data_IF_258992495585
#
_entry.id   IF_258992495585
#
_cell.length_a   1.000
_cell.length_b   1.000
_cell.length_c   1.000
_cell.angle_alpha   90.00
_cell.angle_beta   90.00
_cell.angle_gamma   90.00
#
_symmetry.space_group_name_H-M   'P 1'
#
loop_
_entity.id
_entity.type
_entity.pdbx_description
1 polymer ?
#
# COMPACT_ATOMS: atom_id res chain seq x y z
N UNK A 1 8.71 47.55 41.36
CA UNK A 1 8.23 46.60 41.84
C UNK A 1 7.11 45.70 40.73
N UNK A 2 7.49 44.92 40.78
CA UNK A 2 6.58 43.86 39.95
C UNK A 2 5.07 43.77 39.86
N UNK A 3 4.53 42.51 38.93
CA UNK A 3 3.65 43.02 37.93
C UNK A 3 2.14 42.09 38.31
N UNK A 4 1.02 42.56 37.50
CA UNK A 4 -0.04 41.41 38.04
C UNK A 4 -0.55 41.11 36.63
N UNK A 5 -0.83 39.91 36.51
CA UNK A 5 -1.04 39.08 34.87
C UNK A 5 -2.57 39.08 34.60
N UNK A 6 -2.41 39.34 32.90
CA UNK A 6 -3.89 38.58 32.51
C UNK A 6 -3.54 37.23 32.44
N UNK A 7 -4.54 36.52 33.06
CA UNK A 7 -4.86 34.98 33.11
C UNK A 7 -6.02 35.04 31.73
N UNK A 8 -5.45 34.69 30.70
CA UNK A 8 -6.14 34.56 29.36
C UNK A 8 -6.96 33.00 30.06
N UNK A 9 -8.24 32.64 30.67
CA UNK A 9 -8.77 31.71 30.36
C UNK A 9 -9.58 30.97 28.75
N UNK A 10 -8.83 29.83 28.84
CA UNK A 10 -9.11 29.67 27.76
C UNK A 10 -10.54 29.26 27.63
N UNK A 11 -11.49 29.76 26.87
CA UNK A 11 -12.94 29.31 27.01
C UNK A 11 -13.03 28.38 25.61
N UNK A 12 -13.12 27.23 25.79
CA UNK A 12 -13.34 25.91 25.03
C UNK A 12 -15.01 26.20 24.35
N UNK A 13 -14.93 26.55 22.89
CA UNK A 13 -16.01 26.92 22.35
C UNK A 13 -17.04 25.75 22.45
N UNK A 14 -18.20 25.58 23.08
CA UNK A 14 -18.89 24.66 22.78
C UNK A 14 -19.45 24.38 21.51
N UNK A 15 -19.54 25.48 20.48
CA UNK A 15 -19.82 25.43 18.81
C UNK A 15 -19.31 24.20 18.41
N UNK A 16 -18.45 24.15 18.60
CA UNK A 16 -17.52 22.85 18.10
C UNK A 16 -17.68 21.53 18.16
N UNK A 17 -18.18 21.13 19.32
CA UNK A 17 -18.49 20.07 20.01
C UNK A 17 -19.96 19.74 19.64
N UNK A 18 -21.29 20.85 19.91
CA UNK A 18 -22.52 20.70 18.66
C UNK A 18 -22.32 20.60 17.52
N UNK A 19 -21.40 21.35 16.58
CA UNK A 19 -21.10 20.99 15.10
C UNK A 19 -21.06 19.32 14.87
N UNK A 20 -19.90 19.12 15.86
CA UNK A 20 -19.67 17.71 15.62
C UNK A 20 -20.42 16.74 15.98
N UNK A 21 -21.39 16.99 16.84
CA UNK A 21 -22.59 15.83 17.46
C UNK A 21 -23.45 15.76 16.57
N UNK A 22 -23.74 17.21 15.64
CA UNK A 22 -24.77 17.38 14.76
C UNK A 22 -24.45 16.86 13.62
N UNK A 23 -23.22 16.69 12.87
CA UNK A 23 -22.79 15.88 11.79
C UNK A 23 -22.85 14.64 12.21
N UNK A 24 -22.60 13.87 13.59
CA UNK A 24 -23.05 12.30 13.90
C UNK A 24 -24.08 12.13 13.48
N UNK A 25 -25.07 13.18 14.28
CA UNK A 25 -26.68 12.66 13.81
C UNK A 25 -26.69 12.54 12.06
N UNK A 26 -26.33 13.97 11.62
CA UNK A 26 -26.97 13.87 10.34
C UNK A 26 -26.55 12.33 9.45
N UNK A 27 -25.20 12.32 9.84
CA UNK A 27 -24.53 10.70 8.80
C UNK A 27 -25.45 9.97 9.36
N UNK A 28 -26.17 9.55 10.39
CA UNK A 28 -26.70 7.88 11.21
C UNK A 28 -28.08 8.10 10.56
N UNK A 29 -28.80 9.29 10.30
CA UNK A 29 -29.90 9.06 9.65
C UNK A 29 -29.94 9.14 8.03
N UNK A 30 -29.11 8.83 7.29
CA UNK A 30 -28.27 9.02 6.32
C UNK A 30 -28.20 7.29 5.96
N UNK A 31 -28.01 6.50 6.66
CA UNK A 31 -27.52 5.26 6.52
C UNK A 31 -28.60 3.98 6.47
N UNK A 32 -29.07 3.33 5.31
CA UNK A 32 -29.80 2.21 4.93
C UNK A 32 -29.86 1.56 6.55
N UNK A 33 -31.12 1.26 6.87
CA UNK A 33 -30.87 0.85 8.00
C UNK A 33 -30.98 -1.27 8.08
N UNK A 34 -30.80 -1.43 6.51
CA UNK A 34 -30.01 -2.95 6.80
C UNK A 34 -28.44 -3.04 7.01
N UNK A 35 -27.83 -1.79 7.19
CA UNK A 35 -26.40 -1.61 6.66
C UNK A 35 -26.38 -0.64 8.36
N UNK A 36 -27.04 -0.07 8.65
CA UNK A 36 -26.84 0.88 10.03
C UNK A 36 -26.37 -0.02 11.29
N UNK A 37 -26.50 -1.11 11.42
CA UNK A 37 -26.23 -2.37 12.58
C UNK A 37 -24.74 -2.12 12.56
N UNK A 38 -24.00 -2.46 11.26
CA UNK A 38 -23.02 -2.42 11.02
C UNK A 38 -21.99 -1.41 11.60
N UNK A 39 -22.62 0.19 11.64
CA UNK A 39 -22.14 1.05 12.00
C UNK A 39 -22.12 1.81 13.73
N UNK A 40 -22.89 0.69 13.98
CA UNK A 40 -23.18 0.51 15.45
C UNK A 40 -21.91 0.21 16.21
N UNK A 41 -21.27 0.72 17.07
CA UNK A 41 -20.33 -0.09 17.83
C UNK A 41 -20.63 -0.66 18.96
N UNK A 42 -20.32 -2.14 19.34
CA UNK A 42 -20.59 -3.00 19.73
C UNK A 42 -19.24 -3.74 20.73
N UNK A 43 -18.36 -2.89 21.40
CA UNK A 43 -17.20 -2.54 22.00
C UNK A 43 -17.15 -4.18 22.62
N UNK A 44 -17.79 -3.77 23.52
CA UNK A 44 -18.42 -4.74 25.16
C UNK A 44 -18.40 -6.29 24.46
N UNK A 45 -19.38 -6.19 23.32
CA UNK A 45 -19.98 -7.62 22.88
C UNK A 45 -18.58 -8.44 22.06
N UNK A 46 -17.93 -7.59 21.16
CA UNK A 46 -16.50 -7.76 20.40
C UNK A 46 -15.60 -8.35 21.13
N UNK A 47 -15.43 -7.44 22.53
CA UNK A 47 -14.30 -8.19 23.64
C UNK A 47 -14.51 -9.22 24.10
N UNK A 48 -16.26 -9.54 24.69
CA UNK A 48 -16.29 -10.96 25.51
C UNK A 48 -16.52 -12.07 24.13
N UNK A 49 -16.80 -11.54 23.07
CA UNK A 49 -16.78 -12.40 21.88
C UNK A 49 -15.09 -13.40 21.52
N UNK A 50 -13.86 -12.18 21.49
CA UNK A 50 -12.79 -11.92 21.92
C UNK A 50 -11.84 -12.75 22.50
N UNK A 51 -12.57 -12.58 23.88
CA UNK A 51 -11.84 -13.12 24.98
C UNK A 51 -11.95 -14.45 24.72
N UNK A 52 -13.32 -14.77 25.10
CA UNK A 52 -14.04 -16.47 24.41
C UNK A 52 -13.29 -17.32 23.31
N UNK A 53 -12.88 -16.31 22.21
CA UNK A 53 -11.88 -17.10 21.21
C UNK A 53 -10.28 -16.94 21.43
N UNK A 54 -10.00 -16.25 22.00
CA UNK A 54 -9.06 -16.32 22.46
C UNK A 54 -8.51 -17.11 23.80
N UNK A 55 -9.00 -17.69 24.79
CA UNK A 55 -9.25 -18.81 25.72
C UNK A 55 -9.40 -20.40 25.20
N UNK A 56 -10.49 -20.22 23.89
CA UNK A 56 -10.62 -21.10 22.36
C UNK A 56 -9.01 -21.34 21.93
N UNK A 57 -8.91 -20.64 21.10
CA UNK A 57 -7.61 -20.28 20.16
C UNK A 57 -6.03 -21.04 21.77
N UNK A 58 -6.07 -20.63 22.38
CA UNK A 58 -5.31 -20.99 23.55
C UNK A 58 -4.82 -22.19 22.92
N UNK A 59 -5.74 -23.42 23.67
CA UNK A 59 -6.10 -24.91 23.57
C UNK A 59 -5.87 -25.30 25.02
N UNK A 60 -6.08 -24.08 25.98
CA UNK A 60 -6.36 -24.59 27.60
C UNK A 60 -7.36 -25.15 27.87
N UNK A 61 -8.91 -25.73 27.05
CA UNK A 61 -9.90 -26.48 27.19
C UNK A 61 -9.55 -27.63 26.38
N UNK A 62 -8.55 -28.12 25.46
CA UNK A 62 -8.56 -29.22 25.37
C UNK A 62 -6.56 -29.93 24.84
N UNK A 63 -5.63 -30.23 26.20
CA UNK A 63 -4.63 -30.04 27.04
C UNK A 63 -4.45 -31.77 26.09
N UNK A 64 -4.84 -32.72 25.65
CA UNK A 64 -4.50 -33.35 25.36
C UNK A 64 -3.70 -33.10 23.72
N UNK A 65 -4.60 -32.36 22.93
CA UNK A 65 -4.30 -31.93 21.92
C UNK A 65 -2.87 -30.75 21.29
N UNK A 66 -2.55 -30.45 22.44
CA UNK A 66 -1.85 -29.06 23.06
C UNK A 66 -0.35 -30.02 23.58
N UNK A 67 -0.18 -31.01 23.64
CA UNK A 67 1.05 -31.83 24.37
C UNK A 67 1.61 -32.33 23.36
N UNK A 68 0.92 -32.39 21.81
CA UNK A 68 1.81 -33.04 20.62
C UNK A 68 2.49 -31.54 19.71
N UNK A 69 2.17 -30.50 19.92
CA UNK A 69 2.18 -29.44 18.70
C UNK A 69 3.81 -29.23 18.92
N UNK A 70 4.56 -29.07 17.54
CA UNK A 70 5.68 -28.65 17.75
C UNK A 70 6.17 -26.86 17.84
N UNK A 71 7.24 -26.89 18.61
CA UNK A 71 7.76 -25.32 19.18
C UNK A 71 6.75 -24.41 18.24
N UNK A 72 7.31 -24.61 17.06
CA UNK A 72 7.01 -23.48 15.76
C UNK A 72 5.83 -23.45 15.95
N UNK A 73 4.57 -24.41 15.53
CA UNK A 73 3.60 -24.63 15.36
C UNK A 73 2.84 -23.50 16.65
N UNK A 74 3.17 -23.74 18.24
CA UNK A 74 3.08 -22.89 19.09
C UNK A 74 3.47 -21.39 19.02
N UNK A 75 4.62 -20.60 18.11
CA UNK A 75 5.08 -19.93 17.80
C UNK A 75 4.21 -19.14 17.10
N UNK A 76 3.82 -19.94 16.19
CA UNK A 76 2.85 -18.83 15.02
C UNK A 76 1.51 -18.93 15.39
N UNK A 77 0.76 -19.77 16.29
CA UNK A 77 -0.21 -19.56 16.18
C UNK A 77 -0.54 -18.50 17.44
N UNK A 78 0.72 -18.20 18.34
CA UNK A 78 0.61 -16.85 19.44
C UNK A 78 0.76 -15.78 18.36
N UNK A 79 1.63 -15.78 17.42
CA UNK A 79 1.86 -14.59 16.79
C UNK A 79 0.53 -13.57 15.94
N UNK A 80 -0.08 -15.24 15.06
CA UNK A 80 -1.55 -14.67 14.68
C UNK A 80 -2.37 -14.71 15.81
N UNK A 81 -2.34 -15.13 17.23
CA UNK A 81 -3.98 -14.10 18.00
C UNK A 81 -3.14 -12.96 17.94
N UNK A 82 -1.79 -12.73 18.37
CA UNK A 82 -1.73 -11.17 18.96
C UNK A 82 -1.77 -9.94 17.85
N UNK A 83 -1.67 -10.87 16.77
CA UNK A 83 -2.43 -9.67 15.35
C UNK A 83 -3.59 -10.02 15.30
N UNK A 84 -4.64 -10.45 15.65
CA UNK A 84 -5.49 -10.63 15.95
C UNK A 84 -6.57 -9.91 17.16
N UNK A 85 -5.72 -9.87 17.86
CA UNK A 85 -6.54 -9.32 19.09
C UNK A 85 -5.54 -7.43 18.44
N UNK A 86 -4.77 -6.90 18.39
CA UNK A 86 -4.10 -5.80 17.47
C UNK A 86 -5.36 -5.33 16.74
N UNK A 87 -5.26 -6.10 15.87
CA UNK A 87 -6.27 -5.96 14.57
C UNK A 87 -7.95 -5.28 15.31
N UNK A 88 -8.44 -6.35 15.80
CA UNK A 88 -9.70 -5.61 16.90
C UNK A 88 -9.63 -4.64 17.82
N UNK A 89 -8.36 -4.60 17.98
CA UNK A 89 -8.33 -3.00 18.70
C UNK A 89 -8.56 -1.94 18.02
N UNK A 90 -7.38 -2.16 16.56
CA UNK A 90 -7.22 -1.04 15.67
C UNK A 90 -9.15 -0.87 15.06
N UNK A 91 -9.84 -2.09 14.94
CA UNK A 91 -11.00 -1.93 14.23
C UNK A 91 -11.66 -1.37 15.19
N UNK A 92 -11.94 -1.41 16.46
CA UNK A 92 -12.56 -0.64 17.33
C UNK A 92 -12.48 1.02 18.01
N UNK A 93 -10.80 0.76 17.78
CA UNK A 93 -10.32 2.41 18.34
C UNK A 93 -9.68 3.23 17.27
N UNK A 94 -9.14 2.79 16.52
CA UNK A 94 -9.04 3.52 15.11
C UNK A 94 -9.55 4.99 14.71
N UNK A 95 -8.75 6.12 14.72
CA UNK A 95 -9.58 7.22 14.11
C UNK A 95 -10.12 6.74 12.46
N UNK A 96 -11.09 7.03 12.37
CA UNK A 96 -11.32 7.34 11.05
C UNK A 96 -11.15 8.53 10.22
N UNK A 97 -10.22 7.25 9.03
CA UNK A 97 -9.92 8.58 7.91
C UNK A 97 -10.99 9.30 6.99
N UNK A 98 -10.48 9.41 5.85
CA UNK A 98 -11.58 11.19 5.04
C UNK A 98 -12.00 9.77 3.91
N UNK A 99 -11.54 8.72 4.22
CA UNK A 99 -12.58 7.73 2.96
C UNK A 99 -13.44 6.94 3.80
N UNK A 100 -14.83 7.07 3.57
CA UNK A 100 -16.37 6.30 4.34
C UNK A 100 -16.55 4.88 3.70
N UNK A 101 -16.17 4.84 2.58
CA UNK A 101 -16.51 3.61 1.79
C UNK A 101 -15.31 2.59 1.45
N UNK A 102 -15.30 1.09 1.46
CA UNK A 102 -16.75 0.58 1.48
C UNK A 102 -17.61 0.21 3.16
N UNK A 103 -16.57 0.51 4.02
CA UNK A 103 -17.06 1.03 5.76
C UNK A 103 -15.91 1.47 6.14
N UNK A 104 -15.62 2.29 7.15
CA UNK A 104 -14.50 2.52 8.13
C UNK A 104 -13.83 1.40 8.89
N UNK A 105 -14.54 0.71 8.85
CA UNK A 105 -13.98 -0.51 9.26
C UNK A 105 -12.71 -0.95 8.75
N UNK A 106 -12.79 -1.05 7.77
CA UNK A 106 -12.08 -1.30 6.45
C UNK A 106 -10.57 -0.84 6.62
N UNK A 107 -10.30 0.52 6.52
CA UNK A 107 -9.72 2.13 6.67
C UNK A 107 -8.98 1.41 8.10
N UNK A 108 -9.79 1.61 9.26
CA UNK A 108 -9.13 1.36 10.35
C UNK A 108 -8.69 0.11 10.69
N UNK A 109 -8.72 -0.89 9.69
CA UNK A 109 -7.83 -2.43 9.81
C UNK A 109 -6.61 -2.38 8.67
N UNK A 110 -7.10 -1.77 8.01
CA UNK A 110 -5.52 -1.40 6.69
C UNK A 110 -4.68 -0.39 7.66
N UNK A 111 -5.07 0.69 8.29
CA UNK A 111 -4.49 1.00 9.57
C UNK A 111 -3.68 0.49 10.46
N UNK A 112 -4.37 -0.78 10.96
CA UNK A 112 -3.95 -1.53 11.84
C UNK A 112 -2.66 -2.18 11.22
N UNK A 113 -3.16 -3.10 10.18
CA UNK A 113 -1.73 -3.68 9.15
C UNK A 113 -1.29 -3.08 8.82
N UNK A 114 -1.09 -1.70 8.32
CA UNK A 114 0.17 -0.67 7.93
C UNK A 114 0.93 -0.51 9.72
N UNK A 115 0.59 -0.69 10.79
CA UNK A 115 1.46 -0.59 11.62
C UNK A 115 1.74 -2.18 11.86
N UNK A 116 1.45 -3.10 12.35
CA UNK A 116 1.96 -4.32 12.34
C UNK A 116 2.90 -4.09 11.21
N UNK A 117 2.75 -4.12 9.97
CA UNK A 117 3.86 -4.07 8.65
C UNK A 117 5.24 -3.12 9.34
N UNK A 118 5.01 -1.97 9.79
CA UNK A 118 5.77 -0.98 10.16
C UNK A 118 6.87 -1.96 11.60
N UNK A 119 5.64 -2.51 12.12
CA UNK A 119 6.82 -2.69 13.56
C UNK A 119 7.68 -4.33 12.78
N UNK A 120 6.79 -4.92 12.20
CA UNK A 120 7.59 -6.11 11.06
C UNK A 120 9.05 -5.61 10.88
N UNK A 121 8.83 -4.45 9.94
CA UNK A 121 10.29 -3.79 9.48
C UNK A 121 11.22 -3.26 9.97
N UNK A 122 10.39 -2.55 11.29
CA UNK A 122 11.52 -2.38 12.25
C UNK A 122 12.16 -3.39 13.16
N UNK A 123 11.73 -4.73 13.45
CA UNK A 123 12.07 -6.03 13.53
C UNK A 123 13.40 -6.57 12.83
N UNK A 124 13.04 -6.58 11.34
CA UNK A 124 14.16 -6.70 10.21
C UNK A 124 15.36 -5.77 10.12
N UNK A 125 14.92 -4.70 10.47
CA UNK A 125 16.13 -3.44 10.71
C UNK A 125 16.99 -3.91 11.65
N UNK A 126 16.20 -4.48 12.66
CA UNK A 126 17.71 -4.68 13.50
C UNK A 126 18.33 -6.25 13.25
N UNK A 127 18.19 -6.86 12.34
CA UNK A 127 18.45 -8.33 12.00
C UNK A 127 19.52 -8.23 11.12
N UNK A 128 20.68 -8.88 11.05
CA UNK A 128 21.52 -9.53 10.18
C UNK A 128 21.31 -9.63 8.76
N UNK A 129 21.63 -9.46 7.61
CA UNK A 129 21.21 -9.79 6.51
C UNK A 129 20.42 -11.39 6.29
N UNK A 130 22.05 -11.99 6.95
CA UNK A 130 21.43 -13.85 6.76
C UNK A 130 20.46 -14.02 7.61
N UNK A 131 20.27 -13.68 9.18
CA UNK A 131 19.39 -13.94 9.77
C UNK A 131 17.84 -13.54 9.18
N UNK A 132 17.93 -12.32 8.78
CA UNK A 132 16.69 -11.79 8.07
C UNK A 132 16.37 -12.80 6.85
N UNK A 133 17.32 -12.95 6.06
CA UNK A 133 16.75 -14.37 5.20
C UNK A 133 16.42 -15.36 5.47
N UNK A 134 17.33 -16.00 6.58
CA UNK A 134 16.45 -17.18 7.50
C UNK A 134 15.46 -16.98 7.63
N UNK A 135 14.67 -15.89 8.40
CA UNK A 135 13.75 -16.16 9.52
C UNK A 135 12.76 -15.75 8.31
N UNK A 136 12.53 -15.36 6.96
CA UNK A 136 11.54 -15.43 5.83
C UNK A 136 10.93 -16.91 5.89
N UNK A 137 12.00 -17.85 6.20
CA UNK A 137 11.64 -19.06 5.89
C UNK A 137 10.20 -19.62 7.10
N UNK A 138 10.13 -18.86 7.91
CA UNK A 138 8.87 -18.59 8.75
C UNK A 138 7.87 -18.49 8.07
N UNK A 139 7.80 -17.12 7.60
CA UNK A 139 6.61 -16.73 6.52
C UNK A 139 6.32 -17.87 5.61
N UNK A 140 7.28 -18.60 4.19
CA UNK A 140 7.48 -19.42 3.62
C UNK A 140 8.09 -20.13 3.66
N UNK A 141 8.01 -21.76 3.19
CA UNK A 141 9.14 -22.62 3.12
C UNK A 141 10.32 -22.48 2.46
N UNK A 142 9.29 -21.73 0.89
CA UNK A 142 10.38 -21.50 -0.12
C UNK A 142 11.30 -20.60 0.11
N UNK A 143 11.71 -19.54 1.08
CA UNK A 143 12.09 -18.65 1.03
C UNK A 143 13.32 -18.81 1.78
N UNK A 144 15.30 -17.95 1.83
CA UNK A 144 16.12 -18.09 2.38
C UNK A 144 16.85 -18.81 1.77
N UNK A 145 16.65 -19.03 0.27
CA UNK A 145 17.22 -19.96 -0.20
C UNK A 145 17.99 -18.79 -1.52
N UNK A 146 18.83 -18.80 -1.87
CA UNK A 146 19.65 -18.20 -3.17
C UNK A 146 18.77 -18.23 -4.70
N UNK A 147 18.56 -17.03 -5.20
CA UNK A 147 17.54 -17.26 -6.52
C UNK A 147 18.48 -17.21 -7.81
N UNK A 148 18.29 -17.88 -8.33
CA UNK A 148 18.95 -18.24 -9.55
C UNK A 148 18.57 -16.79 -10.62
N UNK A 149 20.01 -16.03 -10.96
CA UNK A 149 20.48 -14.75 -11.70
C UNK A 149 19.32 -14.76 -13.07
N UNK A 150 18.48 -14.18 -13.07
CA UNK A 150 17.47 -13.97 -14.24
C UNK A 150 17.76 -12.76 -14.98
N UNK A 151 18.30 -13.03 -16.39
CA UNK A 151 19.26 -11.72 -16.64
C UNK A 151 18.01 -11.39 -17.89
N UNK A 152 17.97 -10.11 -17.85
CA UNK A 152 16.77 -10.03 -18.78
C UNK A 152 17.21 -9.02 -20.40
N UNK A 153 18.31 -8.25 -20.28
CA UNK A 153 18.85 -7.51 -21.18
C UNK A 153 20.25 -8.22 -21.59
N UNK A 154 20.21 -9.39 -22.02
CA UNK A 154 21.65 -9.97 -22.20
C UNK A 154 21.81 -9.93 -23.78
N UNK A 155 20.93 -9.90 -24.48
CA UNK A 155 20.84 -10.29 -25.82
C UNK A 155 19.34 -9.11 -26.28
N UNK A 156 19.37 -7.96 -26.65
CA UNK A 156 18.30 -7.07 -27.27
C UNK A 156 18.16 -7.27 -28.35
N UNK A 157 18.80 -7.94 -29.24
CA UNK A 157 18.09 -8.16 -30.43
C UNK A 157 16.95 -8.82 -30.57
N UNK A 158 15.98 -7.73 -31.81
CA UNK A 158 14.31 -8.38 -31.54
C UNK A 158 14.49 -9.50 -32.63
N UNK A 159 15.53 -9.69 -33.44
CA UNK A 159 15.77 -11.18 -34.74
C UNK A 159 17.05 -11.40 -34.10
N UNK A 160 16.65 -12.75 -34.24
CA UNK A 160 17.61 -13.71 -33.71
C UNK A 160 17.73 -14.61 -34.88
N UNK A 161 17.94 -14.88 -35.80
CA UNK A 161 18.06 -15.81 -36.76
C UNK A 161 18.64 -16.87 -36.72
N UNK A 162 19.86 -16.87 -35.69
CA UNK A 162 20.34 -18.21 -35.26
C UNK A 162 19.92 -19.52 -34.44
N UNK A 163 18.79 -18.51 -33.68
CA UNK A 163 18.14 -19.47 -32.52
C UNK A 163 17.14 -20.96 -33.48
N UNK A 164 17.25 -21.73 -33.16
CA UNK A 164 16.47 -23.24 -33.85
C UNK A 164 14.70 -23.03 -33.52
N UNK A 165 14.66 -22.65 -32.20
CA UNK A 165 13.27 -22.65 -31.88
C UNK A 165 12.57 -21.57 -32.25
N UNK A 166 12.65 -20.10 -32.55
CA UNK A 166 12.21 -18.79 -32.40
C UNK A 166 12.89 -17.96 -32.90
N UNK A 167 12.70 -17.19 -34.38
CA UNK A 167 13.43 -16.12 -34.52
C UNK A 167 13.08 -15.09 -33.86
N UNK A 168 12.25 -15.12 -33.34
CA UNK A 168 12.32 -13.58 -32.49
C UNK A 168 11.98 -14.18 -30.81
N UNK A 169 12.86 -14.58 -30.84
CA UNK A 169 12.55 -15.66 -29.01
C UNK A 169 12.98 -14.34 -28.16
N UNK A 170 13.65 -13.19 -28.17
CA UNK A 170 13.44 -12.56 -27.07
C UNK A 170 12.77 -11.53 -26.82
N UNK A 171 12.11 -11.42 -27.93
CA UNK A 171 10.46 -10.69 -28.02
C UNK A 171 9.44 -11.37 -27.25
N UNK A 172 9.65 -12.67 -27.43
CA UNK A 172 8.58 -13.83 -27.27
C UNK A 172 8.94 -14.38 -25.30
N UNK A 173 9.82 -14.14 -24.95
CA UNK A 173 9.82 -14.17 -23.83
C UNK A 173 10.07 -12.88 -22.64
N UNK A 174 10.14 -12.13 -23.63
CA UNK A 174 9.31 -10.81 -22.49
C UNK A 174 8.04 -10.55 -22.39
N UNK A 175 7.36 -10.83 -23.90
CA UNK A 175 6.04 -10.68 -23.66
C UNK A 175 5.21 -11.42 -22.96
N UNK A 176 6.10 -12.52 -22.78
CA UNK A 176 5.04 -13.70 -21.92
C UNK A 176 5.74 -13.67 -20.94
N UNK A 177 6.22 -12.62 -20.04
CA UNK A 177 6.62 -12.69 -18.78
C UNK A 177 5.97 -12.00 -17.64
N UNK A 178 5.77 -12.20 -16.28
CA UNK A 178 4.42 -11.85 -15.64
C UNK A 178 4.41 -10.30 -15.83
N UNK A 179 5.84 -9.33 -16.05
CA UNK A 179 5.97 -8.30 -15.80
C UNK A 179 5.22 -7.81 -16.52
N UNK A 180 4.96 -7.90 -17.80
CA UNK A 180 3.58 -7.43 -18.48
C UNK A 180 2.84 -7.57 -18.12
N UNK A 181 1.84 -8.14 -17.25
CA UNK A 181 0.52 -8.12 -16.94
C UNK A 181 0.82 -7.43 -15.69
N UNK A 182 1.73 -7.24 -14.58
CA UNK A 182 2.05 -6.31 -13.32
C UNK A 182 2.44 -4.87 -13.63
N UNK A 183 2.87 -4.48 -14.96
CA UNK A 183 2.53 -3.14 -15.56
C UNK A 183 1.30 -2.80 -16.01
N UNK A 184 0.73 -3.81 -16.82
CA UNK A 184 -1.07 -3.41 -17.08
C UNK A 184 -1.52 -2.71 -15.72
N UNK A 185 -1.33 -4.05 -15.20
CA UNK A 185 -2.38 -3.84 -14.32
C UNK A 185 -1.86 -3.07 -12.41
N UNK A 186 -0.57 -2.82 -12.64
CA UNK A 186 -0.01 -2.06 -11.56
C UNK A 186 -0.77 -0.43 -12.06
N UNK A 187 0.08 0.05 -13.17
CA UNK A 187 -0.65 1.34 -14.08
C UNK A 187 -2.10 1.49 -14.12
N UNK A 188 -3.37 0.58 -14.38
CA UNK A 188 -4.45 0.56 -13.89
C UNK A 188 -4.93 0.95 -12.67
N UNK A 189 -4.52 0.38 -11.42
CA UNK A 189 -4.75 0.50 -10.24
C UNK A 189 -3.99 2.19 -9.75
N UNK A 190 -2.81 2.61 -10.59
CA UNK A 190 -2.36 3.88 -10.56
C UNK A 190 -3.02 4.58 -10.74
N UNK A 191 -3.74 4.25 -11.63
CA UNK A 191 -4.55 5.27 -12.11
C UNK A 191 -6.06 5.71 -11.51
N UNK A 192 -6.62 4.34 -11.14
CA UNK A 192 -7.75 4.74 -10.32
C UNK A 192 -7.64 5.09 -8.85
N UNK A 193 -5.89 5.43 -8.48
CA UNK A 193 -5.73 5.78 -7.19
C UNK A 193 -5.53 7.12 -7.23
N UNK A 194 -4.85 7.69 -7.86
CA UNK A 194 -4.07 8.93 -8.13
C UNK A 194 -5.20 9.95 -8.94
N UNK A 195 -6.10 9.51 -10.15
CA UNK A 195 -6.99 10.11 -11.03
C UNK A 195 -6.55 11.22 -11.74
N UNK A 196 -4.95 11.41 -12.07
CA UNK A 196 -4.41 12.36 -12.82
C UNK A 196 -3.49 12.33 -13.64
N UNK A 197 -3.74 12.54 -15.34
CA UNK A 197 -3.05 11.88 -16.20
C UNK A 197 -1.85 12.35 -16.63
N UNK A 198 -1.51 14.08 -16.05
CA UNK A 198 0.05 14.26 -16.54
C UNK A 198 0.84 13.26 -15.06
N UNK A 199 0.29 13.41 -13.98
CA UNK A 199 1.11 13.09 -12.98
C UNK A 199 1.60 11.67 -13.23
N UNK A 200 0.73 10.44 -13.61
CA UNK A 200 0.71 9.43 -13.93
C UNK A 200 1.90 9.15 -15.18
N UNK A 201 2.01 9.97 -15.77
CA UNK A 201 2.90 9.73 -17.15
C UNK A 201 4.23 10.35 -16.38
N UNK A 202 4.47 11.25 -15.50
CA UNK A 202 5.28 11.69 -15.06
C UNK A 202 6.13 10.17 -14.32
N UNK A 203 5.23 9.76 -13.55
CA UNK A 203 5.64 8.51 -12.90
C UNK A 203 6.11 7.13 -13.16
N UNK A 204 4.94 7.01 -14.28
CA UNK A 204 5.81 6.09 -15.41
C UNK A 204 6.75 6.11 -16.22
N UNK A 205 7.72 7.29 -16.60
CA UNK A 205 8.65 7.34 -17.27
C UNK A 205 9.68 7.49 -15.64
N UNK A 206 9.33 8.36 -14.68
CA UNK A 206 10.43 8.05 -13.53
C UNK A 206 10.80 6.90 -13.05
N UNK A 207 9.68 5.82 -12.86
CA UNK A 207 10.25 4.80 -12.73
C UNK A 207 11.23 4.20 -13.43
N UNK A 208 11.07 3.87 -14.52
CA UNK A 208 11.75 3.99 -15.68
C UNK A 208 13.10 3.99 -15.96
N UNK A 209 13.35 5.63 -15.47
CA UNK A 209 14.54 5.94 -15.25
C UNK A 209 15.26 5.72 -14.00
N UNK A 210 14.05 5.50 -13.21
CA UNK A 210 15.19 4.50 -11.58
C UNK A 210 15.18 2.85 -12.13
N UNK A 211 14.87 2.28 -13.03
CA UNK A 211 15.51 1.37 -13.76
C UNK A 211 16.62 1.32 -14.26
N UNK A 212 16.66 2.04 -15.00
CA UNK A 212 17.91 2.79 -15.94
C UNK A 212 19.17 3.18 -14.55
N UNK A 213 18.56 3.81 -13.59
CA UNK A 213 19.58 4.39 -13.09
C UNK A 213 19.86 3.00 -12.19
N UNK A 214 19.46 2.35 -11.39
CA UNK A 214 19.60 1.25 -10.44
C UNK A 214 20.13 -0.18 -11.58
N UNK A 215 20.39 -0.64 -12.58
CA UNK A 215 20.59 -1.92 -13.06
C UNK A 215 22.07 -2.16 -13.16
N UNK A 216 22.26 -1.32 -12.68
CA UNK A 216 24.09 -1.83 -12.33
C UNK A 216 23.80 -2.41 -10.35
N UNK A 217 23.00 -2.60 -9.76
CA UNK A 217 22.82 -2.92 -8.37
C UNK A 217 22.02 -4.09 -8.75
N UNK A 218 20.79 -4.17 -9.44
CA UNK A 218 19.99 -4.86 -9.96
C UNK A 218 19.62 -5.48 -11.36
N UNK A 219 20.08 -6.98 -11.06
CA UNK A 219 20.28 -7.65 -12.92
C UNK A 219 19.14 -7.71 -13.46
N UNK A 220 17.63 -7.47 -12.74
CA UNK A 220 16.68 -7.22 -12.86
C UNK A 220 16.08 -6.18 -13.59
N UNK A 221 16.85 -4.83 -13.61
CA UNK A 221 16.23 -3.67 -14.10
C UNK A 221 17.13 -3.71 -15.31
N UNK A 222 18.12 -4.62 -15.90
CA UNK A 222 18.87 -4.78 -17.44
C UNK A 222 18.01 -5.52 -18.37
N UNK A 223 17.42 -4.19 -18.38
CA UNK A 223 16.51 -5.05 -19.41
C UNK A 223 16.74 -3.97 -21.06
N UNK A 224 16.16 -4.32 -22.37
CA UNK A 224 16.19 -3.75 -23.30
C UNK A 224 15.62 -2.72 -23.58
N UNK A 225 16.20 -1.94 -24.73
CA UNK A 225 15.95 -0.02 -24.54
C UNK A 225 14.57 -0.32 -25.21
N UNK A 226 14.09 -1.59 -26.13
CA UNK A 226 12.85 -1.23 -26.72
C UNK A 226 12.24 -1.89 -25.31
N UNK A 227 12.30 -2.57 -24.62
CA UNK A 227 11.15 -2.78 -23.89
C UNK A 227 10.89 -2.00 -22.58
N UNK A 228 12.07 -1.24 -22.19
CA UNK A 228 11.58 -0.39 -21.11
C UNK A 228 10.25 1.01 -22.22
N UNK A 229 11.37 1.37 -23.44
CA UNK A 229 10.50 2.28 -23.85
C UNK A 229 9.30 2.02 -24.68
N UNK A 230 9.50 1.05 -25.49
CA UNK A 230 8.38 0.72 -26.27
C UNK A 230 6.99 -0.81 -25.55
N UNK A 231 7.74 -1.52 -24.89
CA UNK A 231 6.74 -2.20 -23.94
C UNK A 231 6.01 -1.82 -22.54
N UNK A 232 7.20 -0.87 -22.02
CA UNK A 232 6.47 -0.84 -20.64
C UNK A 232 6.20 0.58 -20.90
N UNK A 233 6.90 1.49 -21.31
CA UNK A 233 5.91 3.01 -21.42
C UNK A 233 5.19 3.47 -22.19
N UNK A 234 4.88 3.00 -23.25
CA UNK A 234 4.32 3.18 -24.29
C UNK A 234 3.34 1.99 -24.61
N UNK A 235 3.24 0.70 -24.49
CA UNK A 235 2.33 0.10 -24.69
C UNK A 235 1.60 -0.42 -23.17
N UNK A 236 2.06 -0.90 -22.13
CA UNK A 236 1.70 -1.23 -21.39
C UNK A 236 1.46 -0.26 -20.17
N UNK A 237 2.09 0.12 -20.20
CA UNK A 237 2.03 1.96 -18.41
C UNK A 237 1.01 2.79 -19.71
N UNK A 238 1.05 2.92 -20.44
CA UNK A 238 0.20 3.88 -21.32
C UNK A 238 -1.04 2.91 -21.27
N UNK A 239 -1.55 1.49 -21.44
CA UNK A 239 -2.88 0.93 -22.16
C UNK A 239 -3.45 0.93 -20.14
N UNK A 240 -2.76 0.91 -19.53
CA UNK A 240 -3.08 0.54 -17.88
C UNK A 240 -3.49 2.25 -17.17
N UNK A 241 -2.91 2.98 -17.56
CA UNK A 241 -3.52 4.66 -17.42
C UNK A 241 -4.34 4.74 -18.55
N UNK A 242 -4.49 4.56 -19.49
CA UNK A 242 -5.59 4.99 -20.53
C UNK A 242 -6.86 3.76 -19.66
N UNK A 243 -7.01 2.54 -19.54
CA UNK A 243 -7.99 1.79 -18.91
C UNK A 243 -8.39 2.52 -17.31
N UNK A 244 -7.36 2.29 -16.76
CA UNK A 244 -8.10 3.74 -15.34
C UNK A 244 -8.50 4.54 -15.62
N UNK A 245 -7.60 5.18 -16.32
CA UNK A 245 -8.75 6.65 -16.39
C UNK A 245 -9.88 6.89 -16.84
N UNK A 246 -10.20 5.51 -17.97
CA UNK A 246 -11.94 5.52 -18.86
C UNK A 246 -12.69 4.89 -17.43
N UNK A 247 -12.25 3.89 -16.54
CA UNK A 247 -12.50 3.19 -15.39
C UNK A 247 -13.07 4.44 -14.11
N UNK A 248 -12.08 5.87 -14.24
CA UNK A 248 -12.45 6.74 -13.24
C UNK A 248 -13.80 7.56 -14.00
N UNK A 249 -13.54 7.76 -15.52
CA UNK A 249 -14.34 8.65 -16.39
C UNK A 249 -15.85 8.15 -16.53
N UNK A 250 -15.70 6.60 -16.45
CA UNK A 250 -17.06 6.02 -16.91
C UNK A 250 -18.19 5.73 -15.57
N UNK A 251 -17.31 6.24 -13.94
CA UNK A 251 -18.20 5.96 -12.74
C UNK A 251 -18.06 7.36 -12.36
N UNK A 252 -17.74 8.33 -12.97
CA UNK A 252 -17.77 9.97 -12.61
C UNK A 252 -18.77 10.37 -12.97
N UNK A 253 -19.21 9.81 -14.47
CA UNK A 253 -20.42 10.62 -14.97
C UNK A 253 -21.65 9.40 -14.94
N UNK A 254 -21.95 8.85 -13.48
CA UNK A 254 -22.77 8.32 -13.05
C UNK A 254 -23.35 9.07 -12.06
N UNK A 255 -24.88 9.57 -11.95
CA UNK A 255 -25.39 10.36 -10.77
C UNK A 255 -25.68 9.03 -10.30
N UNK A 256 -25.36 8.60 -8.98
CA UNK A 256 -25.52 7.89 -8.15
C UNK A 256 -27.69 8.35 -7.52
N UNK A 257 -28.49 7.68 -7.93
CA UNK A 257 -29.57 7.55 -6.88
C UNK A 257 -29.13 6.41 -5.55
N UNK A 258 -28.41 7.52 -4.58
CA UNK A 258 -28.22 6.75 -3.32
C UNK A 258 -29.65 6.13 -2.55
N UNK A 259 -30.14 5.46 -3.37
CA UNK A 259 -30.96 4.32 -2.48
C UNK A 259 -30.52 3.14 -2.03
N UNK A 260 -30.52 2.57 -1.13
CA UNK A 260 -30.61 2.39 -0.02
C UNK A 260 -30.35 0.21 -0.57
N UNK A 261 -29.20 -0.16 0.54
CA UNK A 261 -29.75 -1.87 -0.48
C UNK A 261 -31.28 -2.43 -0.52
N UNK A 262 -31.91 -1.75 1.15
CA UNK A 262 -32.95 -2.52 1.58
C UNK A 262 -34.63 -2.17 0.72
N UNK A 263 -34.24 -1.22 -0.37
CA UNK A 263 -35.07 -0.57 -1.58
C UNK A 263 -34.46 -0.86 -3.00
N UNK A 264 -33.72 -1.66 -2.79
CA UNK A 264 -33.37 -2.11 -3.97
C UNK A 264 -34.57 -3.55 -4.59
N UNK A 265 -35.08 -3.17 -5.81
CA UNK A 265 -36.45 -4.50 -5.94
C UNK A 265 -35.67 -5.62 -6.38
N UNK A 266 -34.41 -5.56 -6.87
CA UNK A 266 -34.17 -6.97 -7.73
C UNK A 266 -33.02 -7.34 -6.83
N UNK A 267 -32.43 -8.61 -6.71
CA UNK A 267 -31.39 -8.82 -6.52
C UNK A 267 -30.16 -8.63 -7.12
N UNK A 268 -30.57 -8.40 -8.14
CA UNK A 268 -29.44 -8.16 -9.32
C UNK A 268 -29.13 -6.68 -8.78
N UNK A 269 -29.85 -5.66 -8.55
CA UNK A 269 -29.92 -4.43 -7.62
C UNK A 269 -29.05 -4.35 -6.29
N UNK A 270 -29.68 -5.63 -5.65
CA UNK A 270 -28.66 -5.63 -4.45
C UNK A 270 -27.67 -5.82 -4.78
N UNK A 271 -26.98 -6.79 -5.34
CA UNK A 271 -25.72 -7.65 -5.56
C UNK A 271 -24.80 -6.07 -6.50
N UNK A 272 -25.78 -5.50 -7.28
CA UNK A 272 -25.02 -3.97 -7.62
C UNK A 272 -24.63 -3.33 -6.71
N UNK A 273 -25.49 -2.70 -6.00
CA UNK A 273 -25.19 -1.56 -4.65
C UNK A 273 -24.40 -2.12 -3.76
N UNK A 274 -24.51 -3.91 -3.61
CA UNK A 274 -23.32 -4.49 -2.51
C UNK A 274 -21.93 -3.87 -3.30
N UNK A 275 -21.58 -4.40 -4.41
CA UNK A 275 -20.79 -4.27 -4.94
C UNK A 275 -20.14 -2.45 -5.12
N UNK A 276 -21.33 -2.04 -5.50
CA UNK A 276 -20.71 -0.25 -5.50
C UNK A 276 -20.41 0.52 -4.03
N UNK A 277 -20.92 -0.42 -2.94
CA UNK A 277 -20.21 -0.03 -1.91
C UNK A 277 -18.59 0.01 -2.02
N UNK A 278 -18.08 -1.04 -2.50
CA UNK A 278 -16.44 -1.13 -1.99
C UNK A 278 -15.97 -0.46 -3.45
N UNK A 279 -16.43 1.12 -4.17
CA UNK A 279 -16.29 1.84 -4.76
C UNK A 279 -16.45 3.12 -4.04
N UNK A 280 -15.33 3.86 -4.44
CA UNK A 280 -15.37 5.40 -3.81
C UNK A 280 -16.07 6.19 -3.91
N UNK A 281 -16.89 7.24 -2.63
CA UNK A 281 -18.13 7.93 -2.21
C UNK A 281 -18.02 8.48 -3.53
N UNK A 282 -17.28 9.01 -3.94
CA UNK A 282 -16.79 10.23 -5.38
C UNK A 282 -15.75 9.67 -5.76
N UNK A 283 -16.06 9.99 -7.36
CA UNK A 283 -14.96 9.37 -8.80
C UNK A 283 -14.72 10.77 -9.33
N UNK A 284 -14.56 11.93 -8.32
CA UNK A 284 -13.76 13.43 -8.80
C UNK A 284 -12.26 13.05 -8.72
N UNK A 285 -11.83 13.76 -9.78
CA UNK A 285 -10.49 13.87 -10.12
C UNK A 285 -9.61 14.90 -9.12
N UNK A 286 -8.33 14.13 -8.92
CA UNK A 286 -7.68 14.87 -7.79
C UNK A 286 -7.51 16.26 -8.21
N UNK A 287 -7.31 17.71 -8.16
CA UNK A 287 -6.96 18.36 -8.41
C UNK A 287 -5.59 18.94 -7.91
N UNK A 288 -4.07 18.44 -8.54
CA UNK A 288 -3.03 18.83 -7.78
C UNK A 288 -2.19 20.59 -8.13
N UNK A 289 -2.56 20.69 -9.68
CA UNK A 289 -1.98 21.84 -10.30
C UNK A 289 -0.43 22.44 -9.56
N UNK A 290 0.71 21.85 -10.53
CA UNK A 290 1.75 21.81 -9.35
C UNK A 290 2.46 23.62 -10.25
N UNK A 291 1.66 23.94 -11.22
CA UNK A 291 2.14 24.82 -11.42
C UNK A 291 1.58 26.18 -10.50
N UNK A 292 0.77 25.81 -9.88
CA UNK A 292 0.17 27.05 -8.75
C UNK A 292 1.19 28.15 -8.25
N UNK A 293 2.66 27.70 -7.94
CA UNK A 293 3.30 28.29 -7.14
C UNK A 293 4.44 27.02 -6.81
N UNK A 294 5.64 27.86 -6.87
CA UNK A 294 6.83 26.86 -6.36
C UNK A 294 6.77 25.95 -5.02
N UNK A 295 5.57 26.44 -3.88
CA UNK A 295 6.03 25.20 -2.87
C UNK A 295 4.94 24.48 -3.30
N UNK A 296 3.86 25.22 -4.10
CA UNK A 296 3.34 23.65 -4.80
C UNK A 296 3.56 22.78 -5.47
N UNK A 297 4.54 23.37 -6.34
CA UNK A 297 5.64 22.47 -7.04
C UNK A 297 6.36 21.26 -6.59
N UNK A 298 7.13 21.87 -5.62
CA UNK A 298 7.68 21.07 -4.26
C UNK A 298 7.20 20.24 -3.60
N UNK A 299 5.63 20.22 -3.06
CA UNK A 299 4.67 19.40 -2.67
C UNK A 299 4.28 18.19 -3.56
N UNK A 300 4.10 18.40 -4.70
CA UNK A 300 3.72 17.70 -5.69
C UNK A 300 4.59 16.62 -6.14
N UNK A 301 5.92 17.64 -6.26
CA UNK A 301 7.34 16.38 -6.72
C UNK A 301 7.75 15.66 -5.34
N UNK A 302 7.60 16.19 -4.05
CA UNK A 302 7.63 15.41 -3.26
C UNK A 302 7.07 14.09 -2.91
N UNK A 303 5.47 14.10 -3.06
CA UNK A 303 4.88 12.96 -3.65
C UNK A 303 5.05 12.06 -4.78
N UNK A 304 5.79 12.75 -5.87
CA UNK A 304 6.47 11.54 -7.29
C UNK A 304 8.00 11.38 -6.16
N UNK A 305 8.45 11.33 -5.51
CA UNK A 305 9.83 11.22 -4.62
C UNK A 305 9.43 9.71 -3.73
N UNK A 306 8.35 10.20 -3.15
CA UNK A 306 7.78 9.44 -2.16
C UNK A 306 7.10 7.86 -2.89
N UNK A 307 6.04 8.24 -3.78
CA UNK A 307 5.94 7.29 -4.86
C UNK A 307 7.03 5.92 -5.26
N UNK A 308 7.97 7.03 -6.28
CA UNK A 308 8.89 6.14 -6.67
C UNK A 308 10.19 5.10 -5.88
N UNK A 309 9.98 6.35 -4.74
CA UNK A 309 10.78 5.29 -3.75
C UNK A 309 9.90 4.07 -3.19
N UNK A 310 8.93 4.10 -3.04
CA UNK A 310 7.97 3.03 -2.65
C UNK A 310 8.15 1.87 -3.48
N UNK A 311 7.86 2.25 -4.69
CA UNK A 311 8.12 1.17 -5.99
C UNK A 311 9.07 0.76 -5.80
N UNK A 312 10.45 1.02 -5.65
CA UNK A 312 11.98 0.96 -5.92
C UNK A 312 12.26 -0.16 -4.57
N UNK A 313 11.98 0.27 -3.55
CA UNK A 313 11.89 -0.37 -2.52
C UNK A 313 11.41 -1.75 -2.39
N UNK A 314 10.34 -1.71 -3.29
CA UNK A 314 9.73 -3.64 -3.33
C UNK A 314 10.47 -4.38 -4.16
N UNK A 315 11.88 -3.96 -5.05
CA UNK A 315 12.19 -4.55 -6.30
C UNK A 315 13.45 -4.65 -5.05
N UNK A 316 14.29 -3.57 -4.02
CA UNK A 316 15.21 -3.91 -2.65
C UNK A 316 15.31 -4.53 -2.04
N UNK A 317 14.07 -4.77 -1.46
CA UNK A 317 13.32 -5.50 -0.26
C UNK A 317 13.58 -7.15 -1.00
N UNK A 318 12.83 -7.22 -2.31
CA UNK A 318 12.94 -8.59 -2.58
C UNK A 318 14.43 -8.80 -3.22
N UNK A 319 15.22 -8.44 -3.57
CA UNK A 319 16.44 -8.73 -3.60
C UNK A 319 17.33 -9.00 -2.99
N UNK A 320 17.01 -8.25 -1.48
CA UNK A 320 17.93 -8.54 -0.32
C UNK A 320 17.79 -9.34 0.42
N UNK A 321 16.51 -9.36 0.50
CA UNK A 321 15.71 -11.00 1.59
C UNK A 321 15.23 -12.29 0.36
N UNK A 322 16.12 -12.26 -1.12
CA UNK A 322 15.97 -13.30 -1.64
C UNK A 322 14.44 -13.88 -1.58
N UNK A 323 13.43 -12.94 -1.91
CA UNK A 323 12.37 -13.13 -2.42
C UNK A 323 11.83 -13.58 -3.77
N UNK A 324 11.64 -14.75 -4.56
CA UNK A 324 11.01 -14.40 -5.97
C UNK A 324 10.24 -13.66 -6.40
N UNK A 325 9.72 -13.50 -7.25
CA UNK A 325 9.28 -12.36 -7.58
C UNK A 325 7.25 -13.32 -7.97
N UNK A 326 7.53 -14.60 -8.23
CA UNK A 326 6.04 -15.02 -8.01
C UNK A 326 5.59 -15.73 -7.06
N UNK A 327 6.40 -15.25 -5.45
CA UNK A 327 5.74 -15.68 -4.56
C UNK A 327 4.76 -14.57 -3.54
N UNK A 328 3.96 -15.10 -3.53
CA UNK A 328 1.98 -14.43 -2.54
C UNK A 328 2.90 -13.69 -1.93
N UNK A 329 3.73 -13.46 -1.02
CA UNK A 329 4.46 -12.70 0.07
C UNK A 329 4.71 -11.22 -0.61
N UNK A 330 5.16 -11.05 -1.98
CA UNK A 330 5.30 -10.12 -2.52
C UNK A 330 3.78 -9.51 -3.14
N UNK A 331 2.86 -9.97 -3.41
CA UNK A 331 1.51 -9.91 -3.72
C UNK A 331 0.64 -9.19 -3.00
N UNK A 332 0.94 -9.75 -1.49
CA UNK A 332 0.38 -9.29 -0.43
C UNK A 332 0.73 -7.92 0.26
N UNK A 333 2.27 -7.91 0.08
CA UNK A 333 2.39 -6.47 0.29
C UNK A 333 2.62 -5.31 -0.75
N UNK A 334 2.19 -5.61 -1.80
CA UNK A 334 1.74 -4.90 -3.22
C UNK A 334 0.06 -4.58 -2.64
N UNK A 335 -0.85 -5.50 -2.44
CA UNK A 335 -1.92 -5.25 -1.81
C UNK A 335 -2.17 -4.52 -0.76
N UNK A 336 -1.28 -4.57 0.16
CA UNK A 336 -1.00 -3.90 1.48
C UNK A 336 -0.98 -2.35 1.20
N UNK A 337 0.53 -2.21 0.47
CA UNK A 337 0.79 -0.65 -0.09
C UNK A 337 -0.38 0.08 -1.03
N UNK A 338 -1.01 -1.14 -1.89
CA UNK A 338 -1.91 -0.31 -2.82
C UNK A 338 -3.21 0.51 -1.59
N UNK A 339 -3.52 -0.90 -0.44
CA UNK A 339 -4.61 -0.28 0.53
C UNK A 339 -3.88 0.62 1.08
N UNK A 340 -3.14 1.24 1.53
CA UNK A 340 -2.63 2.28 1.98
C UNK A 340 -2.54 4.09 1.56
N UNK A 341 -1.87 3.24 -0.01
CA UNK A 341 -1.81 4.27 -0.95
C UNK A 341 -3.25 5.17 -0.70
N UNK A 342 -4.23 4.61 -0.91
CA UNK A 342 -5.35 5.08 -1.50
C UNK A 342 -5.79 6.23 -0.30
N UNK A 343 -6.27 6.09 0.77
CA UNK A 343 -6.59 7.13 1.92
C UNK A 343 -5.38 8.07 2.03
N UNK A 344 -3.99 7.81 1.87
CA UNK A 344 -2.69 8.42 1.77
C UNK A 344 -2.64 9.45 1.07
N UNK A 345 -3.00 9.08 -0.41
CA UNK A 345 -2.85 10.46 -1.57
C UNK A 345 -4.68 11.03 -1.43
N UNK A 346 -5.43 10.68 -1.07
CA UNK A 346 -6.83 11.20 -0.72
C UNK A 346 -6.44 12.74 0.28
N UNK A 347 -5.87 11.72 1.41
CA UNK A 347 -5.90 12.99 2.63
C UNK A 347 -4.40 13.70 2.33
N UNK A 348 -3.80 13.85 1.61
CA UNK A 348 -2.46 14.25 0.79
C UNK A 348 -3.17 15.32 0.60
N UNK A 349 -3.91 14.97 -0.96
CA UNK A 349 -4.79 15.79 -1.85
C UNK A 349 -5.42 16.79 -1.35
N UNK A 350 -6.25 16.68 -0.35
CA UNK A 350 -6.78 17.78 0.54
C UNK A 350 -5.94 18.32 1.14
N UNK A 351 -4.81 18.00 2.13
CA UNK A 351 -4.28 18.84 2.86
C UNK A 351 -3.66 19.61 1.77
N UNK A 352 -3.43 19.51 0.63
CA UNK A 352 -2.69 20.18 -0.43
C UNK A 352 -3.57 21.22 -0.85
N UNK A 353 -5.03 21.43 -0.65
CA UNK A 353 -6.37 22.14 -0.76
C UNK A 353 -6.58 23.16 -0.08
N UNK A 354 -6.81 22.82 1.16
CA UNK A 354 -7.30 23.51 2.54
C UNK A 354 -5.96 24.47 2.97
N UNK A 355 -5.72 25.36 2.49
CA UNK A 355 -5.04 26.01 2.80
C UNK A 355 -5.33 27.15 4.34
N UNK A 356 -6.32 27.06 5.26
CA UNK A 356 -6.93 27.71 6.28
C UNK A 356 -6.55 27.08 7.35
N UNK A 357 -6.34 26.10 7.37
CA UNK A 357 -6.35 25.52 8.93
C UNK A 357 -5.16 24.69 9.32
N UNK A 358 -4.38 24.80 9.87
CA UNK A 358 -2.81 23.84 10.25
C UNK A 358 -3.70 22.50 11.03
N UNK A 359 -3.95 21.38 10.57
CA UNK A 359 -3.85 20.51 10.63
C UNK A 359 -2.84 19.54 10.69
N UNK A 360 -2.77 18.43 11.71
CA UNK A 360 -1.67 17.80 12.20
C UNK A 360 -1.58 16.40 10.51
N UNK A 361 -0.32 16.32 10.34
CA UNK A 361 0.39 15.43 9.57
C UNK A 361 -0.91 14.46 9.19
N UNK A 362 -1.61 13.99 7.98
CA UNK A 362 -2.23 12.57 7.99
C UNK A 362 -1.69 11.07 8.99
N UNK A 363 -2.13 11.20 9.40
CA UNK A 363 -1.93 9.67 10.27
C UNK A 363 -1.37 8.66 9.15
N UNK A 364 -2.07 8.47 7.64
CA UNK A 364 -1.24 7.78 6.69
C UNK A 364 -0.27 8.28 6.25
N UNK A 365 0.27 8.98 5.76
CA UNK A 365 1.24 9.66 5.46
C UNK A 365 2.24 9.36 6.23
N UNK A 366 2.37 9.71 7.49
CA UNK A 366 3.57 9.57 8.47
C UNK A 366 3.39 8.13 8.60
N UNK A 367 2.77 7.16 8.52
CA UNK A 367 3.07 5.91 8.21
C UNK A 367 3.39 5.22 7.75
N UNK A 368 3.08 6.17 5.78
CA UNK A 368 3.71 5.90 5.08
C UNK A 368 5.47 6.19 4.95
N UNK A 369 5.67 6.97 5.12
CA UNK A 369 6.80 7.64 5.33
C UNK A 369 7.86 6.97 6.41
N UNK A 370 7.53 6.73 7.17
CA UNK A 370 7.93 6.12 8.36
C UNK A 370 8.72 4.63 8.21
N UNK A 371 7.72 3.51 7.54
CA UNK A 371 7.73 2.80 6.51
C UNK A 371 8.71 3.01 5.54
N UNK A 372 9.15 3.99 4.85
CA UNK A 372 9.79 3.43 3.76
C UNK A 372 10.95 4.25 4.24
N UNK A 373 11.22 4.88 5.39
CA UNK A 373 12.28 5.19 6.20
C UNK A 373 12.78 4.08 6.55
N UNK A 374 12.14 2.99 7.70
CA UNK A 374 12.65 1.69 8.36
C UNK A 374 12.73 0.73 6.95
N UNK A 375 12.78 1.31 5.94
CA UNK A 375 13.62 0.03 4.74
C UNK A 375 14.70 0.53 3.96
N UNK A 376 15.01 1.72 4.37
CA UNK A 376 16.50 2.10 4.08
C UNK A 376 17.52 2.41 4.43
N UNK A 377 17.17 2.39 6.32
CA UNK A 377 17.91 2.65 6.94
C UNK A 377 19.17 1.53 6.92
N UNK A 378 18.93 0.59 7.42
CA UNK A 378 19.56 -0.75 7.50
C UNK A 378 19.54 -1.68 6.35
N UNK A 379 18.41 -2.16 5.73
CA UNK A 379 18.61 -3.04 4.97
C UNK A 379 19.08 -2.67 3.55
N UNK A 380 18.79 -1.71 2.83
CA UNK A 380 19.50 -0.58 1.68
C UNK A 380 20.54 0.03 1.93
N UNK A 381 20.63 0.61 2.60
CA UNK A 381 21.90 2.12 2.70
C UNK A 381 23.38 1.12 3.26
N UNK A 382 23.20 0.39 3.95
CA UNK A 382 24.65 -0.41 4.00
C UNK A 382 25.07 -1.07 2.21
N UNK A 383 24.21 -1.74 1.80
CA UNK A 383 24.10 -1.95 0.76
C UNK A 383 24.39 -0.82 -0.29
N UNK A 384 23.96 -0.20 -0.29
CA UNK A 384 24.69 1.29 -1.24
C UNK A 384 25.90 1.72 -0.84
N UNK A 385 26.42 1.58 0.01
CA UNK A 385 28.00 1.56 0.68
C UNK A 385 28.64 0.46 0.75
N UNK A 386 28.32 -0.33 0.44
CA UNK A 386 29.09 -1.88 0.05
C UNK A 386 28.74 -2.31 -1.69
N UNK A 387 28.02 -2.25 -1.82
CA UNK A 387 28.11 -1.97 -3.88
C UNK A 387 29.02 -1.28 -4.31
N UNK A 388 29.80 0.01 -3.74
CA UNK A 388 30.25 0.66 -4.33
C UNK A 388 31.94 -0.47 -4.08
N UNK A 389 32.41 -1.14 -5.59
CA UNK A 389 33.71 -1.97 -5.18
C UNK A 389 34.84 -0.84 -4.93
N UNK A 390 34.95 -1.03 -3.63
CA UNK A 390 36.43 -0.40 -2.97
C UNK A 390 37.21 -1.72 -3.55
N UNK A 391 37.75 -1.72 -4.44
CA UNK A 391 39.14 -2.73 -5.53
C UNK A 391 39.57 -2.24 -3.74
N UNK A 392 40.23 -3.67 -2.98
CA UNK A 392 41.69 -3.54 -2.25
C UNK A 392 42.82 -3.20 -3.35
N UNK A 393 43.54 -1.98 -2.10
CA UNK A 393 44.53 -1.58 -2.93
C UNK A 393 45.27 -2.72 -2.89
N UNK A 394 45.61 -3.31 -3.90
CA UNK A 394 47.23 -4.21 -3.24
C UNK A 394 48.04 -3.05 -2.71
N UNK A 395 48.70 -4.35 -1.18
CA UNK A 395 49.72 -4.06 -0.83
C UNK A 395 50.50 -4.61 -1.69
N UNK A 396 51.55 -3.62 -2.76
CA UNK A 396 53.17 -3.43 -2.97
C UNK A 396 53.89 -3.48 -1.69
#
# INVERSE_FOLDING_TARGET
MEPNGHRKTRRRDPMVREDKEMKLSSSSDELDPWTAWAYRPRTVTFLLFGACLLIWASGILDPEHSSSSDLVSSVKRGIWAMIAVFLTYCLLQAPSTVLIRPHPAIWRLVHGMAVIYLVALTFLLFQKRDDARQFMKFLHPDLGVELPERSYGTDCRIYVPENPKSRFKNVYDTLFDEFVLAHIFGWWGKAIMIRNQPLLWVLSIGFELMELTFRHMLPNFNECWWDSIILDILICNWFGIWAGMHTVRYFDGRTYEWVGISRQPNIIGKVKRTLGQFTPAQWDKDEWHPLLGPWRFIQVLSLCIVFLTVELNTFFLKFCLWVPPRNPVIIYRLILWWLIAIPTIREYNSYLQDRGIPRNIPDHLVMAIASNFAEKDDMILPLFVKAIPIHPKGTI
#
